data_IF_861897001160
#
_entry.id   IF_861897001160
#
_cell.length_a   1.000
_cell.length_b   1.000
_cell.length_c   1.000
_cell.angle_alpha   90.00
_cell.angle_beta   90.00
_cell.angle_gamma   90.00
#
_symmetry.space_group_name_H-M   'P 1'
#
loop_
_entity.id
_entity.type
_entity.pdbx_description
1 polymer ?
#
# COMPACT_ATOMS: atom_id res chain seq x y z
N UNK A 1 4.42 -19.92 -7.53
CA UNK A 1 4.01 -19.39 -8.48
C UNK A 1 5.21 -19.58 -9.46
N UNK A 2 6.23 -18.88 -9.03
CA UNK A 2 6.96 -18.85 -10.14
C UNK A 2 7.84 -20.43 -10.32
N UNK A 3 8.09 -21.48 -9.84
CA UNK A 3 8.18 -22.92 -10.11
C UNK A 3 7.17 -23.39 -11.12
N UNK A 4 5.99 -22.89 -10.94
CA UNK A 4 5.46 -23.50 -12.12
C UNK A 4 5.43 -22.66 -13.47
N UNK A 5 5.78 -21.50 -13.59
CA UNK A 5 5.82 -21.08 -15.02
C UNK A 5 7.13 -21.73 -16.06
N UNK A 6 6.32 -21.89 -16.80
CA UNK A 6 7.07 -22.69 -18.11
C UNK A 6 8.22 -21.59 -19.02
N UNK A 7 9.14 -22.23 -19.20
CA UNK A 7 10.08 -21.51 -19.77
C UNK A 7 9.37 -20.42 -21.15
N UNK A 8 10.12 -19.29 -21.11
CA UNK A 8 9.90 -18.47 -21.79
C UNK A 8 8.42 -17.05 -20.67
N UNK A 9 7.69 -18.00 -20.27
CA UNK A 9 6.53 -17.38 -19.25
C UNK A 9 6.87 -16.19 -18.02
N UNK A 10 6.20 -15.63 -17.95
CA UNK A 10 6.03 -13.87 -17.70
C UNK A 10 5.16 -14.07 -15.64
N UNK A 11 5.86 -13.81 -15.01
CA UNK A 11 4.88 -13.93 -13.16
C UNK A 11 4.99 -11.77 -13.63
N UNK A 12 3.40 -11.51 -13.16
CA UNK A 12 3.68 -10.36 -13.15
C UNK A 12 2.92 -9.51 -11.39
N UNK A 13 3.35 -9.01 -11.15
CA UNK A 13 2.82 -8.83 -9.42
C UNK A 13 2.34 -7.49 -9.39
N UNK A 14 1.50 -6.99 -9.05
CA UNK A 14 0.94 -5.74 -9.44
C UNK A 14 0.82 -5.80 -7.28
N UNK A 15 1.34 -4.92 -6.66
CA UNK A 15 1.47 -4.02 -5.34
C UNK A 15 1.80 -2.99 -4.42
N UNK A 16 1.27 -2.62 -3.49
CA UNK A 16 1.75 -0.97 -2.91
C UNK A 16 3.62 -1.16 -3.13
N UNK A 17 3.78 -0.04 -3.74
CA UNK A 17 4.96 0.33 -3.84
C UNK A 17 5.51 0.75 -2.22
N UNK A 18 6.82 0.44 -1.92
CA UNK A 18 7.61 0.79 -0.74
C UNK A 18 7.87 2.34 -1.36
N UNK A 19 7.52 2.92 -1.84
CA UNK A 19 8.14 4.32 -2.18
C UNK A 19 7.06 5.22 -2.15
N UNK A 20 6.38 6.48 -1.90
CA UNK A 20 5.80 7.09 -1.67
C UNK A 20 5.02 7.15 -0.31
N UNK A 21 4.04 8.05 -0.09
CA UNK A 21 3.51 8.10 1.25
C UNK A 21 2.50 6.90 1.48
N UNK A 22 2.17 6.82 0.58
CA UNK A 22 1.15 4.90 0.62
C UNK A 22 1.65 3.85 1.35
N UNK A 23 3.00 3.54 0.77
CA UNK A 23 3.79 2.44 0.95
C UNK A 23 4.39 2.59 2.85
N UNK A 24 4.93 4.69 3.02
CA UNK A 24 5.28 4.51 4.39
C UNK A 24 3.93 4.66 5.89
N UNK A 25 2.67 4.63 5.12
CA UNK A 25 1.64 4.74 5.70
C UNK A 25 1.45 3.21 6.66
N UNK A 26 1.70 2.35 5.72
CA UNK A 26 1.94 0.84 6.23
C UNK A 26 2.90 0.65 6.66
N UNK A 27 4.34 1.37 6.78
CA UNK A 27 5.31 0.58 7.75
C UNK A 27 4.80 1.65 8.82
N UNK A 28 4.14 2.84 8.98
CA UNK A 28 3.82 3.34 10.58
C UNK A 28 2.72 2.93 10.76
N UNK A 29 1.91 2.21 10.31
CA UNK A 29 0.99 1.44 11.02
C UNK A 29 1.49 0.08 11.73
N UNK A 30 2.18 -0.55 10.92
CA UNK A 30 2.91 -1.79 11.51
C UNK A 30 3.80 -1.57 12.71
N UNK A 31 4.55 -0.80 12.38
CA UNK A 31 5.31 -0.32 13.55
C UNK A 31 4.84 0.30 14.85
N UNK A 32 3.38 0.99 14.77
CA UNK A 32 2.57 0.74 16.03
C UNK A 32 1.93 0.11 16.45
N UNK A 33 1.44 -0.91 15.79
CA UNK A 33 0.03 -1.47 15.72
C UNK A 33 0.47 -3.00 14.82
N UNK A 34 1.17 -3.79 14.46
CA UNK A 34 1.76 -4.42 13.72
C UNK A 34 1.78 -5.46 15.22
N UNK A 35 1.39 -7.00 14.99
CA UNK A 35 2.05 -7.87 16.01
C UNK A 35 2.47 -9.22 15.09
N UNK A 36 3.96 -9.75 15.43
CA UNK A 36 4.10 -10.67 14.53
C UNK A 36 5.32 -10.87 13.26
N UNK A 37 4.83 -11.56 12.40
CA UNK A 37 5.76 -11.32 11.35
C UNK A 37 5.66 -10.12 10.05
N UNK A 38 5.72 -9.06 10.03
CA UNK A 38 4.96 -8.39 8.40
C UNK A 38 5.12 -9.09 7.31
N UNK A 39 5.73 -9.85 6.91
CA UNK A 39 6.09 -10.49 5.24
C UNK A 39 4.82 -11.98 5.68
N UNK A 40 4.53 -12.45 6.65
CA UNK A 40 3.04 -12.86 6.77
C UNK A 40 2.10 -12.59 6.63
N UNK A 41 1.85 -11.23 6.63
CA UNK A 41 0.97 -10.24 6.44
C UNK A 41 0.24 -9.61 5.50
N UNK A 42 -0.81 -8.77 5.09
CA UNK A 42 -1.06 -8.16 4.03
C UNK A 42 0.14 -7.21 3.65
N UNK A 43 0.71 -6.52 5.20
CA UNK A 43 1.43 -5.47 4.85
C UNK A 43 2.83 -5.60 4.07
N UNK A 44 3.00 -6.71 3.23
CA UNK A 44 4.03 -6.44 2.23
C UNK A 44 3.88 -5.41 1.10
N UNK A 45 5.15 -5.01 0.58
CA UNK A 45 5.18 -4.23 -0.37
C UNK A 45 6.29 -4.61 -1.43
N UNK A 46 6.49 -3.53 -2.46
CA UNK A 46 7.30 -4.21 -3.84
C UNK A 46 8.81 -4.60 -3.01
N UNK A 47 8.79 -4.24 -1.75
CA UNK A 47 10.49 -4.30 -1.78
C UNK A 47 10.53 -5.45 -1.41
N UNK A 48 9.60 -6.07 -0.53
CA UNK A 48 9.53 -7.40 -0.04
C UNK A 48 9.77 -8.65 -1.26
N UNK A 49 8.81 -8.25 -2.51
CA UNK A 49 8.78 -8.43 -3.56
C UNK A 49 10.40 -8.84 -4.75
N UNK A 50 10.87 -7.43 -4.77
CA UNK A 50 12.48 -7.61 -5.17
C UNK A 50 13.15 -8.05 -4.38
N UNK A 51 13.21 -8.10 -3.43
CA UNK A 51 14.06 -8.55 -1.95
C UNK A 51 14.17 -10.64 -2.75
N UNK A 52 13.25 -10.86 -2.30
CA UNK A 52 12.74 -12.34 -2.61
C UNK A 52 13.31 -12.52 -4.05
N UNK A 53 12.97 -11.99 -5.24
CA UNK A 53 13.62 -11.98 -6.70
C UNK A 53 14.74 -12.11 -6.68
N UNK A 54 15.67 -10.95 -6.07
CA UNK A 54 17.06 -11.04 -5.84
C UNK A 54 17.49 -11.67 -5.60
N UNK A 55 17.24 -12.29 -4.47
CA UNK A 55 17.43 -13.26 -3.70
C UNK A 55 17.94 -14.67 -4.00
N UNK A 56 16.58 -14.98 -5.36
CA UNK A 56 16.77 -16.15 -5.94
C UNK A 56 17.47 -15.97 -7.42
N UNK A 57 17.80 -14.77 -7.92
CA UNK A 57 18.31 -14.78 -8.88
C UNK A 57 17.72 -14.34 -10.17
N UNK A 58 16.80 -13.97 -9.92
CA UNK A 58 15.39 -14.07 -10.65
C UNK A 58 15.56 -12.52 -11.64
N UNK A 59 15.67 -12.33 -12.67
CA UNK A 59 15.58 -11.08 -13.29
C UNK A 59 14.49 -10.06 -13.72
N UNK A 60 13.83 -8.87 -13.01
CA UNK A 60 12.77 -8.31 -13.62
C UNK A 60 12.82 -6.95 -14.01
N UNK A 61 11.41 -6.21 -14.57
CA UNK A 61 11.66 -4.58 -14.50
C UNK A 61 10.64 -4.16 -13.57
N UNK A 62 10.54 -3.17 -13.60
CA UNK A 62 9.82 -2.64 -12.55
C UNK A 62 9.11 -1.55 -13.18
N UNK A 63 7.63 -0.75 -12.74
CA UNK A 63 7.13 0.58 -13.09
C UNK A 63 6.23 1.01 -12.15
N UNK A 64 6.66 1.81 -11.77
CA UNK A 64 5.43 2.70 -10.15
C UNK A 64 3.77 3.39 -11.40
N UNK A 65 3.12 2.88 -10.65
CA UNK A 65 1.90 4.26 -11.36
C UNK A 65 1.09 5.00 -10.00
N UNK A 66 1.00 6.21 -10.01
CA UNK A 66 0.55 7.05 -9.06
C UNK A 66 -0.83 7.07 -9.02
N UNK A 67 -1.55 6.96 -8.33
CA UNK A 67 -3.09 7.43 -7.97
C UNK A 67 -3.60 8.34 -7.03
N UNK A 68 -4.09 9.66 -7.42
CA UNK A 68 -4.66 10.15 -6.25
C UNK A 68 -5.87 9.97 -6.16
N UNK A 69 -6.01 9.45 -4.74
CA UNK A 69 -7.53 9.05 -3.91
C UNK A 69 -7.81 10.59 -3.42
N UNK A 70 -9.13 10.87 -3.60
CA UNK A 70 -9.84 12.32 -2.79
C UNK A 70 -10.48 11.14 -1.70
N UNK A 71 -9.11 12.06 -0.74
CA UNK A 71 -9.62 11.90 0.89
C UNK A 71 -10.54 12.93 1.60
N UNK A 72 -11.14 13.75 0.35
CA UNK A 72 -11.60 15.07 1.34
C UNK A 72 -12.45 14.54 2.83
N UNK A 73 -13.48 12.98 2.67
CA UNK A 73 -14.95 12.91 3.08
C UNK A 73 -14.16 12.34 4.72
N UNK A 74 -12.48 11.90 4.63
CA UNK A 74 -11.88 11.65 5.70
C UNK A 74 -11.64 12.96 7.15
N UNK A 75 -12.03 14.30 6.40
CA UNK A 75 -11.68 15.27 7.34
C UNK A 75 -13.41 15.30 7.82
N UNK A 76 -14.49 15.00 7.15
CA UNK A 76 -15.69 15.55 7.62
C UNK A 76 -16.20 14.52 8.92
N UNK A 77 -16.78 15.21 10.16
CA UNK A 77 -17.55 14.18 10.84
C UNK A 77 -18.31 13.36 11.08
N UNK A 78 -19.06 12.55 11.00
CA UNK A 78 -19.54 11.10 11.14
C UNK A 78 -19.84 10.47 9.47
N UNK A 79 -18.86 11.38 8.58
CA UNK A 79 -18.81 10.36 6.71
C UNK A 79 -18.42 9.08 6.75
N UNK A 80 -20.08 8.52 6.25
CA UNK A 80 -19.86 6.89 6.15
C UNK A 80 -18.54 6.87 4.86
N UNK A 81 -18.42 7.71 4.18
CA UNK A 81 -17.58 7.59 2.75
C UNK A 81 -16.15 7.50 3.27
N UNK A 82 -16.39 8.64 4.45
CA UNK A 82 -14.56 9.33 4.72
C UNK A 82 -13.90 8.04 6.17
N UNK A 83 -15.06 7.38 6.60
CA UNK A 83 -15.03 5.85 7.58
C UNK A 83 -14.51 4.94 6.48
N UNK A 84 -15.21 4.57 5.45
CA UNK A 84 -14.64 3.55 4.76
C UNK A 84 -13.54 3.57 3.87
N UNK A 85 -13.23 4.80 3.76
CA UNK A 85 -11.87 5.02 3.34
C UNK A 85 -10.63 4.79 4.19
N UNK A 86 -10.85 5.15 5.72
CA UNK A 86 -10.01 5.10 6.60
C UNK A 86 -10.07 3.64 6.72
N UNK A 87 -10.93 2.79 6.74
CA UNK A 87 -10.94 1.20 6.83
C UNK A 87 -10.14 0.61 5.71
N UNK A 88 -10.61 1.39 4.84
CA UNK A 88 -9.53 0.78 3.30
C UNK A 88 -7.91 1.10 3.42
N UNK A 89 -7.98 2.25 3.86
CA UNK A 89 -6.18 2.84 4.44
C UNK A 89 -5.67 2.01 5.74
N UNK A 90 -6.27 1.41 6.10
CA UNK A 90 -6.18 0.54 7.72
C UNK A 90 -5.55 -0.83 7.39
N UNK A 91 -6.75 -1.00 6.55
CA UNK A 91 -6.83 -2.20 6.52
C UNK A 91 -7.62 -3.17 7.77
N UNK A 92 -8.40 -1.96 8.64
CA UNK A 92 -8.94 -2.40 9.90
C UNK A 92 -10.67 -2.41 9.20
N UNK A 93 -11.18 -2.97 9.37
CA UNK A 93 -12.67 -2.91 9.62
C UNK A 93 -13.04 -2.13 11.03
N UNK A 94 -14.40 -1.60 10.85
CA UNK A 94 -14.76 -1.04 11.97
C UNK A 94 -13.86 0.33 12.97
N UNK A 95 -13.21 0.70 12.04
CA UNK A 95 -12.33 1.74 12.78
C UNK A 95 -12.62 2.61 13.55
N UNK A 96 -14.11 3.17 13.39
CA UNK A 96 -14.15 4.03 14.94
C UNK A 96 -14.29 3.11 15.86
N UNK A 97 -14.08 2.44 16.48
CA UNK A 97 -13.77 1.21 17.39
C UNK A 97 -12.08 1.09 18.12
N UNK A 98 -11.68 1.66 16.90
CA UNK A 98 -10.24 1.77 16.96
C UNK A 98 -9.67 3.70 17.14
N UNK A 99 -10.34 4.14 18.21
CA UNK A 99 -9.68 5.64 18.08
C UNK A 99 -8.20 6.05 17.33
N UNK A 100 -7.22 5.11 17.81
CA UNK A 100 -6.22 5.33 18.00
C UNK A 100 -5.23 4.86 16.85
N UNK A 101 -5.75 3.88 16.31
CA UNK A 101 -5.49 3.68 14.87
C UNK A 101 -5.84 4.58 13.88
N UNK A 102 -7.06 5.40 13.93
CA UNK A 102 -8.14 6.47 13.15
C UNK A 102 -7.55 7.40 13.09
N UNK A 103 -7.10 7.87 14.73
CA UNK A 103 -6.80 9.48 14.82
C UNK A 103 -4.94 9.44 14.06
N UNK A 104 -4.08 7.84 14.43
CA UNK A 104 -3.22 8.39 13.39
C UNK A 104 -2.73 7.97 12.07
N UNK A 105 -3.98 7.48 11.06
CA UNK A 105 -3.77 7.77 9.93
C UNK A 105 -4.87 8.98 9.47
N UNK A 106 -5.60 9.27 10.08
CA UNK A 106 -6.02 10.61 9.34
C UNK A 106 -5.20 11.81 9.68
N UNK A 107 -4.33 11.35 11.11
CA UNK A 107 -3.16 12.85 10.82
C UNK A 107 -2.60 12.90 9.58
N UNK A 108 -2.00 11.50 9.61
CA UNK A 108 -0.96 10.95 8.19
C UNK A 108 -1.26 11.57 7.03
N UNK A 109 -2.57 11.35 6.85
CA UNK A 109 -3.06 11.60 5.66
C UNK A 109 -3.23 13.40 5.46
N UNK A 110 -3.57 13.98 6.55
CA UNK A 110 -3.35 15.69 6.49
C UNK A 110 -2.40 16.08 6.25
N UNK A 111 -1.24 15.57 6.70
CA UNK A 111 0.31 15.69 6.91
C UNK A 111 0.69 15.63 5.17
N UNK A 112 0.34 14.39 4.64
CA UNK A 112 0.48 13.70 2.96
C UNK A 112 -0.13 13.98 2.06
N UNK A 113 -1.43 14.86 2.55
CA UNK A 113 -2.04 15.12 1.01
C UNK A 113 -2.06 16.55 0.63
N UNK A 114 -2.03 16.46 -0.68
CA UNK A 114 -1.94 17.95 -1.50
C UNK A 114 -3.70 18.55 -1.08
N UNK A 115 -4.06 19.86 -1.33
CA UNK A 115 -5.40 20.87 -1.36
C UNK A 115 -5.73 21.32 -2.71
N UNK A 116 -6.17 20.65 -3.59
CA UNK A 116 -6.86 21.63 -5.05
C UNK A 116 -8.15 21.77 -5.08
N UNK A 117 -8.26 23.37 -4.55
CA UNK A 117 -9.63 23.61 -4.68
C UNK A 117 -10.33 23.42 -2.91
N UNK A 118 -11.66 22.64 -3.32
CA UNK A 118 -12.15 22.21 -1.49
C UNK A 118 -12.40 20.31 -1.53
N UNK A 119 -10.53 20.11 -2.40
CA UNK A 119 -10.55 18.95 -2.49
C UNK A 119 -9.31 18.02 -2.14
N UNK A 120 -9.33 17.37 -0.92
CA UNK A 120 -7.68 16.71 -0.03
C UNK A 120 -7.68 16.01 -1.11
N UNK A 121 -6.52 15.40 -1.81
CA UNK A 121 -6.11 14.78 -2.77
C UNK A 121 -4.68 13.82 -1.87
N UNK A 122 -4.91 12.72 -1.51
CA UNK A 122 -3.68 11.44 -1.01
C UNK A 122 -3.27 10.85 -2.12
N UNK A 123 -1.90 10.68 -2.46
CA UNK A 123 -1.04 10.22 -3.43
C UNK A 123 -0.70 8.77 -2.95
N UNK A 124 -1.30 7.63 -3.94
CA UNK A 124 -0.75 6.07 -3.52
C UNK A 124 -0.21 5.47 -4.87
N UNK A 125 0.69 4.65 -4.96
CA UNK A 125 1.72 4.20 -5.63
C UNK A 125 1.80 2.83 -5.73
N UNK A 126 0.69 2.44 -6.66
CA UNK A 126 1.81 0.82 -6.62
C UNK A 126 2.69 0.57 -7.80
N UNK A 127 3.65 -0.50 -7.76
CA UNK A 127 4.61 -0.77 -8.32
C UNK A 127 4.43 -2.20 -8.87
N UNK A 128 4.51 -2.54 -10.44
CA UNK A 128 4.13 -3.69 -11.15
C UNK A 128 5.73 -3.95 -11.31
N UNK A 129 5.69 -5.25 -11.03
CA UNK A 129 6.96 -5.99 -10.93
C UNK A 129 6.55 -7.23 -12.25
N UNK A 130 7.40 -7.39 -13.44
CA UNK A 130 7.22 -8.21 -14.20
C UNK A 130 8.79 -8.87 -14.36
N UNK A 131 8.81 -10.26 -13.97
CA UNK A 131 9.88 -11.23 -14.02
C UNK A 131 9.70 -12.36 -14.99
N UNK A 132 10.70 -12.80 -15.98
CA UNK A 132 10.72 -13.21 -16.70
C UNK A 132 11.64 -14.44 -16.63
N UNK A 133 11.09 -15.98 -17.15
CA UNK A 133 11.87 -17.34 -16.88
C UNK A 133 12.57 -17.16 -18.22
N UNK A 134 13.93 -17.47 -18.02
CA UNK A 134 14.75 -17.74 -19.23
C UNK A 134 14.41 -19.00 -19.34
N UNK A 135 14.26 -19.27 -20.94
CA UNK A 135 14.58 -20.81 -21.49
C UNK A 135 15.80 -21.21 -21.15
#
# INVERSE_FOLDING_TARGET
MWEQLADGGHMVVEIKSDNGVGGRLYYKLWAEFGDGDRLKSVFRMSCDVKQWLDKMDISYVTSEEETNIDVTECFKENSKTGMRLLEFFTLTPYIAKEPEIRSTVLEYIRCNSSVVGDKVFFKSVSEVIVAHKRQ
#
